data_IF_914279018336
#
_entry.id   IF_914279018336
#
_cell.length_a   1.000
_cell.length_b   1.000
_cell.length_c   1.000
_cell.angle_alpha   90.00
_cell.angle_beta   90.00
_cell.angle_gamma   90.00
#
_symmetry.space_group_name_H-M   'P 1'
#
loop_
_entity.id
_entity.type
_entity.pdbx_description
1 polymer ?
#
# COMPACT_ATOMS: atom_id res chain seq x y z
N UNK A 1 5.92 -18.66 -28.23
CA UNK A 1 6.78 -17.49 -27.48
C UNK A 1 5.81 -15.80 -27.20
N UNK A 2 4.73 -15.31 -28.38
CA UNK A 2 4.15 -14.14 -28.24
C UNK A 2 3.27 -13.87 -27.07
N UNK A 3 3.11 -15.26 -26.62
CA UNK A 3 2.05 -15.27 -25.00
C UNK A 3 3.00 -14.54 -23.90
N UNK A 4 3.53 -15.47 -23.75
CA UNK A 4 4.34 -15.00 -22.47
C UNK A 4 4.67 -12.98 -22.51
N UNK A 5 5.28 -12.82 -23.07
CA UNK A 5 5.10 -11.52 -23.42
C UNK A 5 4.03 -10.34 -23.16
N UNK A 6 2.93 -11.11 -23.81
CA UNK A 6 2.08 -9.74 -23.84
C UNK A 6 1.33 -9.85 -21.80
N UNK A 7 1.69 -11.34 -20.82
CA UNK A 7 1.51 -11.29 -19.81
C UNK A 7 2.23 -10.64 -19.00
N UNK A 8 3.67 -10.01 -19.43
CA UNK A 8 4.67 -9.35 -18.76
C UNK A 8 4.56 -7.72 -18.76
N UNK A 9 3.55 -7.43 -19.75
CA UNK A 9 2.83 -5.75 -19.92
C UNK A 9 1.49 -5.17 -18.73
N UNK A 10 1.94 -6.55 -17.69
CA UNK A 10 0.68 -6.08 -16.50
C UNK A 10 2.09 -6.06 -15.45
N UNK A 11 1.85 -4.48 -15.17
CA UNK A 11 2.95 -4.43 -13.87
C UNK A 11 2.65 -5.10 -12.82
N UNK A 12 1.76 -5.77 -12.16
CA UNK A 12 1.69 -6.89 -11.47
C UNK A 12 2.12 -8.76 -11.51
N UNK A 13 2.12 -8.47 -13.11
CA UNK A 13 2.19 -10.08 -13.39
C UNK A 13 4.05 -10.16 -13.95
N UNK A 14 4.40 -8.46 -14.06
CA UNK A 14 5.93 -8.62 -14.12
C UNK A 14 6.11 -8.24 -12.89
N UNK A 15 6.07 -7.88 -11.92
CA UNK A 15 6.25 -7.78 -10.26
C UNK A 15 6.42 -9.38 -9.74
N UNK A 16 5.13 -9.86 -9.60
CA UNK A 16 5.26 -11.47 -9.35
C UNK A 16 6.35 -11.98 -9.86
N UNK A 17 6.50 -12.36 -11.23
CA UNK A 17 7.63 -12.33 -11.97
C UNK A 17 9.44 -12.24 -11.65
N UNK A 18 9.57 -11.15 -12.04
CA UNK A 18 10.49 -10.46 -10.84
C UNK A 18 10.95 -10.99 -9.46
N UNK A 19 10.09 -11.49 -8.35
CA UNK A 19 10.05 -11.48 -7.21
C UNK A 19 10.33 -13.37 -7.63
N UNK A 20 9.86 -14.20 -7.88
CA UNK A 20 9.97 -15.74 -8.34
C UNK A 20 11.89 -15.84 -9.05
N UNK A 21 11.97 -14.81 -9.91
CA UNK A 21 13.06 -15.01 -10.10
C UNK A 21 13.96 -14.58 -9.67
N UNK A 22 13.88 -13.05 -8.64
CA UNK A 22 15.00 -12.79 -7.43
C UNK A 22 15.28 -14.09 -6.40
N UNK A 23 13.73 -14.56 -5.82
CA UNK A 23 14.28 -15.43 -4.74
C UNK A 23 14.72 -16.73 -5.43
N UNK A 24 14.49 -17.23 -6.45
CA UNK A 24 15.47 -18.21 -7.46
C UNK A 24 16.77 -18.32 -7.41
N UNK A 25 17.52 -17.42 -8.13
CA UNK A 25 18.92 -16.58 -7.69
C UNK A 25 19.26 -17.05 -6.59
N UNK A 26 18.70 -15.54 -5.76
CA UNK A 26 19.28 -15.66 -4.16
C UNK A 26 19.44 -17.24 -3.42
N UNK A 27 18.36 -18.22 -3.56
CA UNK A 27 18.73 -19.05 -3.08
C UNK A 27 19.82 -20.09 -3.96
N UNK A 28 19.89 -20.44 -5.03
CA UNK A 28 20.83 -20.79 -6.02
C UNK A 28 22.50 -19.77 -5.85
N UNK A 29 22.33 -18.93 -5.23
CA UNK A 29 23.75 -18.55 -4.97
C UNK A 29 23.66 -18.79 -3.01
N UNK A 30 22.80 -18.78 -2.43
CA UNK A 30 22.69 -19.41 -0.78
C UNK A 30 23.20 -20.73 -0.59
N UNK A 31 23.23 -21.46 -1.93
CA UNK A 31 23.52 -22.91 -1.63
C UNK A 31 24.44 -23.51 -2.77
N UNK A 32 24.79 -22.69 -3.73
CA UNK A 32 25.73 -22.86 -4.50
C UNK A 32 27.28 -22.37 -4.68
N UNK A 33 26.74 -20.94 -4.23
CA UNK A 33 28.24 -19.81 -4.47
C UNK A 33 28.37 -20.14 -2.93
N UNK A 34 27.94 -20.00 -2.24
CA UNK A 34 28.19 -19.55 -0.56
C UNK A 34 27.73 -20.27 0.67
N UNK A 35 27.42 -21.83 0.15
CA UNK A 35 26.34 -22.36 1.44
C UNK A 35 26.99 -21.99 2.59
N UNK A 36 26.30 -22.69 3.58
CA UNK A 36 26.58 -22.30 5.07
C UNK A 36 27.20 -23.54 5.84
N UNK A 37 28.28 -23.51 5.29
CA UNK A 37 29.36 -24.29 6.49
C UNK A 37 29.44 -24.42 8.00
N UNK A 38 28.55 -25.27 8.44
CA UNK A 38 28.60 -25.08 9.77
C UNK A 38 30.37 -25.97 9.94
N UNK A 39 30.97 -25.03 10.87
CA UNK A 39 32.22 -25.46 11.30
C UNK A 39 32.32 -25.20 12.77
N UNK A 40 32.97 -25.95 13.22
CA UNK A 40 33.02 -26.62 14.69
C UNK A 40 31.78 -26.47 15.74
N UNK A 41 30.91 -26.87 14.89
CA UNK A 41 29.62 -27.92 15.59
C UNK A 41 29.64 -28.44 16.95
N UNK A 42 29.03 -27.85 17.71
CA UNK A 42 29.31 -28.60 19.71
C UNK A 42 28.55 -29.78 19.20
N UNK A 43 28.99 -30.86 20.17
CA UNK A 43 28.38 -32.43 20.17
C UNK A 43 26.78 -32.12 20.87
N UNK A 44 26.08 -31.04 21.04
CA UNK A 44 24.74 -30.87 21.09
C UNK A 44 24.16 -31.26 20.14
N UNK A 45 24.61 -30.66 19.07
CA UNK A 45 24.21 -30.84 17.46
C UNK A 45 24.27 -31.84 16.86
N UNK A 46 25.03 -32.85 17.33
CA UNK A 46 24.91 -34.35 16.98
C UNK A 46 23.65 -35.27 16.91
N UNK A 47 23.55 -36.04 16.26
CA UNK A 47 22.11 -37.04 15.86
C UNK A 47 22.53 -37.53 17.59
N UNK A 48 21.22 -37.63 17.80
CA UNK A 48 20.87 -38.72 19.44
C UNK A 48 21.76 -39.73 19.18
N UNK A 49 22.22 -40.83 18.30
CA UNK A 49 22.61 -41.71 18.14
C UNK A 49 24.50 -41.62 18.59
N UNK A 50 25.22 -40.70 17.88
CA UNK A 50 26.38 -40.47 18.12
C UNK A 50 26.45 -39.38 19.39
N UNK A 51 25.50 -38.78 19.93
CA UNK A 51 25.04 -37.93 21.39
C UNK A 51 25.94 -39.29 22.10
N UNK A 52 24.75 -40.34 21.98
CA UNK A 52 25.11 -41.35 23.14
C UNK A 52 26.66 -42.31 22.75
N UNK A 53 26.85 -42.12 21.59
CA UNK A 53 28.16 -42.64 20.90
C UNK A 53 29.55 -41.74 21.78
N UNK A 54 29.22 -40.60 21.21
CA UNK A 54 30.34 -39.24 22.28
C UNK A 54 30.51 -39.08 24.22
N UNK A 55 28.96 -39.72 24.46
CA UNK A 55 29.25 -40.05 25.67
C UNK A 55 29.59 -41.40 26.15
N UNK A 56 29.73 -42.47 25.68
CA UNK A 56 30.58 -43.73 25.83
C UNK A 56 31.78 -43.60 25.42
N UNK A 57 32.40 -42.78 25.06
CA UNK A 57 33.58 -42.59 24.62
C UNK A 57 34.69 -41.13 25.73
N UNK A 58 33.22 -40.36 26.11
CA UNK A 58 33.67 -39.62 27.10
C UNK A 58 34.28 -40.23 28.59
N UNK A 59 32.79 -41.33 28.74
CA UNK A 59 33.00 -42.49 30.08
C UNK A 59 34.09 -43.24 30.05
N UNK A 60 34.65 -43.86 28.76
CA UNK A 60 36.08 -44.57 28.73
C UNK A 60 37.01 -43.92 28.76
N UNK A 61 37.08 -42.44 28.41
CA UNK A 61 38.47 -41.69 28.27
C UNK A 61 38.45 -41.15 29.52
N UNK A 62 37.49 -40.68 30.65
CA UNK A 62 37.34 -40.53 32.26
C UNK A 62 38.27 -41.76 32.60
N UNK A 63 37.75 -42.90 32.45
CA UNK A 63 38.22 -44.00 33.18
C UNK A 63 40.05 -44.45 33.01
N UNK A 64 40.32 -44.13 31.56
CA UNK A 64 41.82 -44.36 30.86
C UNK A 64 42.66 -43.11 31.67
N UNK A 65 41.94 -41.74 31.84
CA UNK A 65 42.92 -40.68 32.19
C UNK A 65 42.65 -40.18 33.29
N UNK A 66 41.61 -40.52 34.04
CA UNK A 66 41.17 -39.71 35.45
C UNK A 66 40.88 -38.64 35.41
N UNK A 67 40.65 -37.80 34.45
CA UNK A 67 40.93 -36.33 34.10
C UNK A 67 39.12 -35.95 34.25
N UNK A 68 38.97 -35.32 35.59
CA UNK A 68 37.75 -35.01 36.83
C UNK A 68 36.95 -33.63 35.01
N UNK A 69 37.91 -33.00 35.37
CA UNK A 69 37.30 -31.51 34.96
C UNK A 69 37.07 -31.58 33.38
N UNK A 70 37.94 -32.96 32.32
CA UNK A 70 37.71 -33.02 31.34
C UNK A 70 35.99 -33.49 30.94
N UNK A 71 36.31 -34.49 31.76
CA UNK A 71 35.07 -35.46 31.57
C UNK A 71 33.64 -34.44 32.01
N UNK A 72 33.76 -33.68 33.04
CA UNK A 72 32.74 -32.42 33.12
C UNK A 72 32.24 -31.72 31.97
N UNK A 73 33.42 -30.80 31.28
CA UNK A 73 33.61 -30.09 29.86
C UNK A 73 32.87 -30.97 29.22
N UNK A 74 33.19 -32.10 28.53
CA UNK A 74 32.37 -32.75 27.26
C UNK A 74 31.14 -33.35 27.97
N UNK A 75 30.64 -33.59 28.99
CA UNK A 75 29.33 -33.59 29.73
C UNK A 75 28.57 -32.33 29.28
N UNK A 76 28.80 -31.55 29.76
CA UNK A 76 28.39 -30.13 29.27
C UNK A 76 28.16 -29.69 28.08
N UNK A 77 29.12 -30.16 27.03
CA UNK A 77 29.48 -30.12 25.44
C UNK A 77 28.01 -30.43 24.88
N UNK A 78 27.38 -31.83 24.89
CA UNK A 78 26.17 -32.05 24.81
C UNK A 78 25.06 -31.41 25.27
N UNK A 79 25.30 -30.74 26.42
CA UNK A 79 23.61 -30.39 26.81
C UNK A 79 22.44 -30.86 27.17
N UNK A 80 21.42 -30.10 27.06
CA UNK A 80 20.25 -30.87 27.44
C UNK A 80 20.25 -32.86 27.18
N UNK A 81 20.51 -33.22 26.28
CA UNK A 81 20.35 -34.47 26.17
C UNK A 81 21.18 -35.55 26.80
N UNK A 82 22.54 -34.84 27.10
CA UNK A 82 23.06 -35.48 27.67
C UNK A 82 22.76 -36.80 29.62
N UNK A 83 21.96 -36.10 30.09
CA UNK A 83 20.97 -36.99 31.16
C UNK A 83 20.29 -37.79 30.20
N UNK A 84 19.94 -37.59 29.14
CA UNK A 84 18.81 -39.05 28.51
C UNK A 84 19.94 -39.97 27.80
N UNK A 85 20.89 -39.47 27.38
CA UNK A 85 22.19 -40.57 27.14
C UNK A 85 22.52 -41.54 27.97
N UNK A 86 22.93 -40.76 29.49
CA UNK A 86 23.24 -41.40 30.66
C UNK A 86 22.65 -42.48 30.46
N UNK A 87 21.39 -42.14 30.77
CA UNK A 87 20.00 -43.23 31.43
C UNK A 87 20.01 -44.25 30.08
N UNK A 88 20.01 -44.07 29.16
CA UNK A 88 20.45 -44.96 27.70
C UNK A 88 21.50 -46.03 28.47
N UNK A 89 22.57 -45.51 28.49
CA UNK A 89 23.96 -45.92 28.56
C UNK A 89 23.96 -47.18 30.12
N UNK A 90 22.86 -46.75 30.96
CA UNK A 90 23.35 -47.53 32.71
C UNK A 90 22.60 -48.22 32.31
N UNK A 91 21.17 -48.56 30.91
CA UNK A 91 20.56 -49.60 31.42
C UNK A 91 20.69 -50.58 30.24
N UNK A 92 21.57 -50.18 28.84
CA UNK A 92 22.04 -50.77 27.97
C UNK A 92 23.97 -50.44 28.49
N UNK A 93 24.48 -50.67 29.22
CA UNK A 93 26.10 -50.73 28.79
C UNK A 93 26.78 -51.21 27.48
N UNK A 94 26.47 -51.82 26.96
CA UNK A 94 26.94 -52.88 25.27
C UNK A 94 27.96 -53.99 25.91
N UNK A 95 29.69 -52.97 26.06
CA UNK A 95 31.08 -53.31 26.53
C UNK A 95 31.80 -52.88 27.35
N UNK A 96 31.14 -51.55 27.87
CA UNK A 96 31.88 -50.66 29.14
C UNK A 96 31.66 -51.18 30.18
N UNK A 97 32.57 -51.08 31.06
CA UNK A 97 31.93 -51.06 32.31
C UNK A 97 31.22 -50.74 33.13
N UNK A 98 29.76 -51.49 33.54
CA UNK A 98 29.05 -50.95 34.37
C UNK A 98 29.25 -49.75 35.72
N UNK A 99 30.90 -50.24 36.40
CA UNK A 99 31.35 -49.32 37.64
C UNK A 99 31.48 -48.38 37.25
N UNK A 100 32.45 -47.97 35.95
CA UNK A 100 33.05 -46.95 35.08
C UNK A 100 31.82 -45.64 34.58
N UNK A 101 30.73 -46.06 34.52
CA UNK A 101 29.79 -45.49 33.99
C UNK A 101 29.03 -45.02 35.52
N UNK A 102 29.02 -45.66 36.65
CA UNK A 102 28.44 -45.04 37.50
C UNK A 102 29.19 -44.35 38.02
N UNK A 103 30.48 -44.61 38.33
CA UNK A 103 31.46 -43.60 38.81
C UNK A 103 31.22 -42.26 37.89
N UNK A 104 31.58 -42.04 36.89
CA UNK A 104 30.85 -41.12 35.94
C UNK A 104 30.17 -40.68 36.31
N UNK A 105 28.40 -41.11 36.57
CA UNK A 105 27.32 -40.59 36.37
C UNK A 105 27.20 -39.37 38.19
N UNK A 106 27.88 -40.16 39.02
CA UNK A 106 28.14 -39.22 40.21
C UNK A 106 28.91 -38.23 40.14
N UNK A 107 30.08 -37.89 39.87
CA UNK A 107 30.80 -37.03 39.55
C UNK A 107 30.19 -36.17 38.29
N UNK A 108 29.06 -36.71 37.34
CA UNK A 108 28.65 -35.22 36.40
C UNK A 108 27.34 -35.24 37.28
N UNK A 109 26.78 -36.05 38.01
CA UNK A 109 25.43 -35.65 38.77
C UNK A 109 25.57 -34.33 40.24
N UNK A 110 26.57 -34.86 40.67
CA UNK A 110 27.20 -33.79 41.58
C UNK A 110 27.71 -32.32 41.44
N UNK A 111 27.85 -32.13 40.38
CA UNK A 111 28.53 -31.46 39.25
C UNK A 111 27.44 -30.15 39.16
N UNK A 112 25.94 -30.50 38.52
CA UNK A 112 25.29 -30.19 38.24
C UNK A 112 24.68 -28.83 39.44
N UNK A 113 24.89 -28.46 40.33
CA UNK A 113 24.35 -27.24 41.28
C UNK A 113 25.18 -25.49 40.64
N UNK A 114 25.91 -25.57 39.73
CA UNK A 114 26.20 -24.33 39.12
C UNK A 114 26.48 -24.56 37.63
N UNK A 115 25.27 -24.26 37.38
CA UNK A 115 24.99 -23.59 35.48
C UNK A 115 24.36 -22.53 35.72
N UNK A 116 24.44 -21.32 35.58
CA UNK A 116 24.28 -20.65 35.10
C UNK A 116 24.15 -20.50 33.87
N UNK A 117 22.98 -19.67 32.66
CA UNK A 117 22.69 -19.87 31.39
C UNK A 117 23.98 -19.70 30.73
N UNK A 118 24.54 -20.18 30.31
CA UNK A 118 25.71 -19.73 28.90
C UNK A 118 25.12 -19.22 27.82
N UNK A 119 25.27 -17.52 27.81
CA UNK A 119 25.04 -17.25 26.72
C UNK A 119 26.02 -17.99 25.54
N UNK A 120 25.62 -18.56 24.62
CA UNK A 120 25.97 -18.67 23.49
C UNK A 120 26.28 -16.93 22.66
N UNK A 121 27.32 -16.97 22.90
CA UNK A 121 28.06 -15.89 22.03
C UNK A 121 28.45 -16.40 20.93
N UNK A 122 27.76 -16.11 19.44
CA UNK A 122 28.51 -16.47 18.32
C UNK A 122 30.14 -15.13 18.45
N UNK A 123 30.44 -16.23 17.42
CA UNK A 123 31.70 -15.50 17.06
C UNK A 123 31.98 -16.02 15.93
N UNK A 124 31.28 -15.45 14.64
CA UNK A 124 32.43 -16.05 13.34
C UNK A 124 34.09 -15.64 13.05
N UNK A 125 34.58 -16.50 13.23
CA UNK A 125 36.27 -16.49 12.86
C UNK A 125 35.65 -16.10 11.27
N UNK A 126 36.26 -14.67 11.20
CA UNK A 126 36.58 -14.82 9.91
C UNK A 126 37.57 -15.04 9.36
N UNK A 127 37.77 -16.27 8.05
CA UNK A 127 39.16 -16.76 7.94
C UNK A 127 39.43 -15.35 7.03
N UNK A 128 40.60 -14.88 7.05
CA UNK A 128 41.58 -13.95 6.15
C UNK A 128 41.94 -14.90 5.05
N UNK A 129 41.15 -14.67 3.97
CA UNK A 129 41.77 -14.40 2.40
C UNK A 129 41.06 -13.68 1.98
N UNK A 130 42.44 -12.95 1.23
CA UNK A 130 42.69 -12.01 0.20
C UNK A 130 41.59 -10.52 0.39
N UNK A 131 41.55 -9.83 0.71
CA UNK A 131 40.56 -8.94 0.69
C UNK A 131 40.17 -7.94 -0.46
N UNK A 132 41.01 -8.12 -1.43
CA UNK A 132 40.99 -7.30 -3.24
C UNK A 132 39.66 -8.10 -3.97
N UNK A 133 39.83 -9.25 -4.12
CA UNK A 133 38.53 -10.27 -4.58
C UNK A 133 37.05 -9.91 -4.02
N UNK A 134 37.29 -9.65 -2.66
CA UNK A 134 35.70 -9.73 -1.77
C UNK A 134 35.08 -8.52 -2.01
N UNK A 135 36.14 -7.36 -2.06
CA UNK A 135 35.83 -6.32 -2.37
C UNK A 135 34.99 -6.02 -3.67
N UNK A 136 36.08 -6.24 -5.06
CA UNK A 136 35.70 -6.27 -6.10
C UNK A 136 34.38 -6.72 -6.44
N UNK A 137 34.25 -7.84 -5.67
CA UNK A 137 32.95 -8.46 -5.75
C UNK A 137 31.55 -7.83 -4.64
N UNK A 138 31.98 -7.64 -4.07
CA UNK A 138 30.74 -6.63 -3.25
C UNK A 138 30.26 -5.34 -4.47
N UNK A 139 31.40 -4.56 -4.52
CA UNK A 139 31.40 -3.54 -5.56
C UNK A 139 30.69 -4.00 -6.52
N UNK A 140 30.69 -5.25 -7.38
CA UNK A 140 30.17 -5.57 -8.46
C UNK A 140 28.84 -6.10 -8.73
N UNK A 141 28.55 -6.38 -7.37
CA UNK A 141 27.26 -7.02 -6.41
C UNK A 141 26.41 -5.59 -6.53
N UNK A 142 26.78 -4.89 -5.93
CA UNK A 142 26.05 -3.21 -5.41
C UNK A 142 26.01 -2.44 -7.05
N UNK A 143 27.18 -2.93 -7.98
CA UNK A 143 26.66 -2.01 -9.04
C UNK A 143 25.53 -3.16 -9.85
N UNK A 144 25.37 -4.24 -9.77
CA UNK A 144 24.53 -4.94 -10.20
C UNK A 144 23.24 -4.43 -9.98
N UNK A 145 23.07 -4.71 -8.62
CA UNK A 145 21.87 -4.22 -7.71
C UNK A 145 21.42 -2.69 -8.35
N UNK A 146 22.41 -1.36 -8.71
CA UNK A 146 22.25 -0.65 -8.89
C UNK A 146 21.52 -0.63 -10.28
N UNK A 147 22.34 -1.00 -11.47
CA UNK A 147 21.82 -1.63 -12.61
C UNK A 147 20.29 -2.02 -12.79
N UNK A 148 20.17 -2.87 -11.84
CA UNK A 148 19.12 -3.78 -11.73
C UNK A 148 17.71 -2.26 -11.39
N UNK A 149 18.22 -1.55 -10.07
CA UNK A 149 17.42 -0.91 -9.00
C UNK A 149 17.12 0.38 -11.04
N UNK A 150 18.29 0.90 -11.68
CA UNK A 150 17.93 1.45 -12.47
C UNK A 150 17.47 0.68 -13.49
N UNK A 151 17.40 -0.07 -14.04
CA UNK A 151 16.65 -0.60 -15.00
C UNK A 151 15.30 -1.09 -14.49
N UNK A 152 14.96 -1.58 -13.51
CA UNK A 152 13.33 -1.58 -12.55
C UNK A 152 13.19 -0.07 -12.31
N UNK A 153 13.77 0.87 -12.18
CA UNK A 153 13.04 2.51 -12.38
C UNK A 153 12.88 2.95 -13.57
N UNK A 154 13.94 2.19 -14.77
CA UNK A 154 13.43 2.89 -15.78
C UNK A 154 12.67 2.19 -16.68
N UNK A 155 12.24 0.61 -16.01
CA UNK A 155 10.96 0.14 -17.20
C UNK A 155 9.76 -0.02 -16.17
N UNK A 156 9.67 0.26 -14.72
CA UNK A 156 8.87 0.52 -13.81
C UNK A 156 8.37 2.20 -14.22
N UNK A 157 9.60 3.06 -14.23
CA UNK A 157 9.27 4.19 -15.30
C UNK A 157 8.19 3.70 -16.26
N UNK A 158 6.70 4.41 -15.75
CA UNK A 158 5.59 3.93 -16.98
C UNK A 158 6.43 3.87 -18.81
N UNK A 159 6.52 3.40 -19.36
CA UNK A 159 6.24 3.55 -20.94
C UNK A 159 4.94 5.01 -20.67
N UNK A 160 5.12 5.93 -21.43
CA UNK A 160 4.14 6.85 -21.49
C UNK A 160 3.83 6.23 -22.21
N UNK A 161 2.78 5.92 -23.01
CA UNK A 161 1.89 5.79 -23.84
C UNK A 161 1.87 7.43 -24.29
N UNK A 162 2.18 7.97 -25.34
CA UNK A 162 1.88 9.16 -25.39
C UNK A 162 0.73 9.82 -25.55
N UNK A 163 0.56 10.20 -24.42
CA UNK A 163 -0.80 10.90 -23.83
C UNK A 163 0.10 11.95 -22.81
N UNK A 164 0.06 12.48 -23.15
CA UNK A 164 0.55 14.53 -22.78
C UNK A 164 1.49 14.57 -21.52
N UNK A 165 2.31 14.33 -21.05
CA UNK A 165 3.24 14.38 -20.12
C UNK A 165 2.78 16.12 -19.35
N UNK A 166 2.15 15.83 -17.90
CA UNK A 166 1.78 17.05 -17.03
C UNK A 166 0.85 16.89 -15.99
N UNK A 167 0.18 15.79 -15.60
CA UNK A 167 -0.96 15.93 -15.09
C UNK A 167 -0.95 15.10 -14.12
N UNK A 168 -1.72 14.74 -12.71
CA UNK A 168 -1.89 13.54 -11.88
C UNK A 168 -3.12 12.96 -12.12
N UNK A 169 -3.62 12.12 -11.55
CA UNK A 169 -4.48 11.30 -11.90
C UNK A 169 -6.06 12.46 -11.51
N UNK A 170 -7.05 12.15 -12.52
CA UNK A 170 -7.56 12.95 -12.98
C UNK A 170 -8.58 13.59 -11.59
N UNK A 171 -8.90 13.26 -10.39
CA UNK A 171 -8.75 13.66 -9.48
C UNK A 171 -7.86 14.88 -8.94
N UNK A 172 -6.51 14.20 -8.84
CA UNK A 172 -5.37 15.20 -8.68
C UNK A 172 -5.37 16.58 -9.37
N UNK A 173 -5.71 16.44 -10.68
CA UNK A 173 -5.92 17.74 -11.82
C UNK A 173 -7.01 18.44 -11.09
N UNK A 174 -7.98 18.05 -11.22
CA UNK A 174 -9.33 18.57 -10.58
C UNK A 174 -8.95 19.80 -9.35
N UNK A 175 -8.18 18.88 -8.49
CA UNK A 175 -7.75 19.81 -7.41
C UNK A 175 -7.13 21.10 -7.43
N UNK A 176 -5.92 20.77 -8.49
CA UNK A 176 -4.92 22.01 -9.19
C UNK A 176 -6.16 22.74 -9.53
N UNK A 177 -7.26 22.96 -10.62
CA UNK A 177 -7.70 23.78 -11.50
C UNK A 177 -8.66 23.97 -10.21
N UNK A 178 -9.22 23.63 -9.66
CA UNK A 178 -10.19 24.33 -8.31
C UNK A 178 -9.29 25.35 -7.65
N UNK A 179 -8.15 25.08 -7.25
CA UNK A 179 -7.08 25.88 -6.57
C UNK A 179 -7.18 27.64 -7.56
N UNK A 180 -6.94 26.69 -8.56
CA UNK A 180 -6.32 28.15 -9.46
C UNK A 180 -7.60 29.24 -9.81
N UNK A 181 -8.86 28.84 -9.64
CA UNK A 181 -9.85 29.43 -9.91
C UNK A 181 -9.83 30.58 -8.86
N UNK A 182 -9.87 32.08 -9.23
CA UNK A 182 -10.04 33.13 -8.11
C UNK A 182 -11.75 32.93 -7.99
N UNK A 183 -11.80 32.81 -6.62
CA UNK A 183 -13.14 32.91 -6.08
C UNK A 183 -13.95 34.38 -6.21
N UNK A 184 -15.24 34.25 -6.91
CA UNK A 184 -16.05 35.58 -6.91
C UNK A 184 -15.96 36.81 -5.30
N UNK A 185 -15.44 37.73 -5.37
CA UNK A 185 -15.46 38.44 -4.04
C UNK A 185 -16.91 39.54 -4.11
N UNK A 186 -17.94 38.72 -3.63
CA UNK A 186 -19.34 39.09 -3.60
C UNK A 186 -19.19 40.41 -2.97
N UNK A 187 -18.86 40.67 -2.08
CA UNK A 187 -18.54 42.09 -1.49
C UNK A 187 -17.97 43.57 -2.26
N UNK A 188 -16.98 43.41 -3.03
CA UNK A 188 -16.55 44.03 -3.83
C UNK A 188 -17.33 44.24 -5.09
N UNK A 189 -18.17 43.55 -5.44
CA UNK A 189 -19.93 43.47 -6.54
C UNK A 189 -20.48 44.05 -5.82
N UNK A 190 -20.81 44.52 -3.99
CA UNK A 190 -21.72 45.37 -3.81
C UNK A 190 -22.93 44.21 -3.32
N UNK A 191 -22.42 43.12 -3.61
CA UNK A 191 -23.75 42.07 -2.93
C UNK A 191 -23.01 41.01 -1.76
N UNK A 192 -24.28 40.95 -0.53
CA UNK A 192 -23.62 40.57 0.88
C UNK A 192 -23.27 39.42 0.54
N UNK A 193 -21.97 39.27 1.25
CA UNK A 193 -21.13 38.04 1.70
C UNK A 193 -21.83 36.48 1.85
N UNK A 194 -21.35 35.55 1.11
CA UNK A 194 -21.79 34.55 1.40
C UNK A 194 -21.05 33.29 2.43
N UNK A 195 -22.10 32.98 3.22
CA UNK A 195 -21.95 31.92 4.31
C UNK A 195 -21.13 30.95 4.21
N UNK A 196 -20.79 30.55 2.64
CA UNK A 196 -19.64 29.17 2.06
C UNK A 196 -19.28 29.65 1.02
N UNK A 197 -18.67 29.53 0.78
CA UNK A 197 -18.06 29.19 -0.78
C UNK A 197 -16.66 27.84 -0.98
N UNK A 198 -17.50 27.47 -2.09
CA UNK A 198 -16.59 26.20 -3.01
C UNK A 198 -16.48 26.55 -4.16
N UNK A 199 -15.47 25.83 -4.45
CA UNK A 199 -14.86 25.68 -5.88
C UNK A 199 -14.95 24.36 -6.07
N UNK A 200 -15.69 23.56 -7.00
CA UNK A 200 -14.87 21.85 -7.93
C UNK A 200 -15.17 21.99 -9.18
N UNK A 201 -14.53 21.03 -9.42
CA UNK A 201 -13.89 20.69 -10.75
C UNK A 201 -14.09 19.72 -11.29
N UNK A 202 -14.60 18.84 -12.38
CA UNK A 202 -14.95 17.49 -12.88
C UNK A 202 -13.38 17.59 -13.87
N UNK A 203 -13.04 16.46 -13.87
CA UNK A 203 -12.15 16.20 -15.12
C UNK A 203 -12.53 15.06 -15.55
N UNK A 204 -12.16 14.51 -17.00
CA UNK A 204 -12.57 13.37 -17.52
C UNK A 204 -11.59 12.23 -17.07
N UNK A 205 -11.98 11.01 -16.80
CA UNK A 205 -11.63 10.47 -16.31
C UNK A 205 -11.82 9.91 -14.42
N UNK A 206 -12.25 11.20 -14.10
CA UNK A 206 -13.18 10.78 -12.54
C UNK A 206 -14.31 9.76 -12.53
N UNK A 207 -14.35 8.85 -13.03
CA UNK A 207 -15.54 8.10 -13.33
C UNK A 207 -16.76 8.09 -12.01
N UNK A 208 -16.08 8.42 -10.64
CA UNK A 208 -17.10 8.57 -9.19
C UNK A 208 -16.91 9.85 -8.88
N UNK A 209 -17.12 10.89 -9.58
CA UNK A 209 -16.70 12.06 -9.18
C UNK A 209 -18.35 12.52 -8.74
N UNK A 210 -18.25 12.98 -7.09
CA UNK A 210 -19.55 12.91 -6.40
C UNK A 210 -18.92 13.65 -5.20
N UNK A 211 -18.77 15.09 -5.59
CA UNK A 211 -18.40 15.99 -4.56
C UNK A 211 -19.50 16.71 -3.95
N UNK A 212 -19.59 16.51 -1.92
CA UNK A 212 -20.21 17.13 -1.46
C UNK A 212 -19.20 17.87 0.05
N UNK A 213 -20.41 19.02 0.11
CA UNK A 213 -19.91 20.17 0.83
C UNK A 213 -21.43 20.48 1.68
N UNK A 214 -20.58 20.43 3.63
CA UNK A 214 -21.04 20.81 4.35
C UNK A 214 -21.35 21.84 5.03
N UNK A 215 -22.38 22.60 4.97
CA UNK A 215 -22.67 24.48 4.99
C UNK A 215 -23.09 24.21 6.51
N UNK A 216 -22.22 24.80 7.37
CA UNK A 216 -21.92 25.30 9.01
C UNK A 216 -22.15 27.32 8.69
N UNK A 217 -22.85 26.80 9.96
CA UNK A 217 -22.65 28.40 10.48
C UNK A 217 -21.61 29.45 10.86
N UNK A 218 -21.28 30.94 11.09
CA UNK A 218 -20.40 31.01 11.79
C UNK A 218 -20.19 30.20 13.48
N UNK A 219 -20.91 30.24 13.72
CA UNK A 219 -20.89 29.05 14.95
C UNK A 219 -20.57 28.10 15.03
N UNK A 220 -20.44 27.07 13.67
CA UNK A 220 -20.49 25.83 13.78
C UNK A 220 -21.67 25.02 13.89
N UNK A 221 -22.35 26.14 13.60
CA UNK A 221 -23.89 25.09 13.56
C UNK A 221 -23.94 24.33 12.07
N UNK A 222 -24.67 23.38 11.99
CA UNK A 222 -25.00 22.53 10.51
C UNK A 222 -26.51 23.12 10.17
N UNK A 223 -25.76 24.14 9.18
CA UNK A 223 -27.37 24.35 8.51
C UNK A 223 -27.89 23.86 7.27
N UNK A 224 -27.21 22.62 6.45
CA UNK A 224 -27.35 22.14 5.15
C UNK A 224 -26.38 21.37 5.03
N UNK A 225 -26.26 21.02 3.14
CA UNK A 225 -25.50 20.34 2.48
C UNK A 225 -25.60 20.85 1.30
N UNK A 226 -24.46 21.01 0.31
CA UNK A 226 -24.56 20.89 -0.86
C UNK A 226 -23.59 19.96 -1.90
N UNK A 227 -24.07 19.27 -3.15
CA UNK A 227 -22.87 18.87 -3.66
C UNK A 227 -22.99 18.52 -5.16
N UNK A 228 -22.38 17.65 -5.90
CA UNK A 228 -22.11 17.83 -7.66
C UNK A 228 -21.37 16.57 -7.70
N UNK A 229 -22.75 15.74 -8.30
CA UNK A 229 -22.84 14.38 -8.86
C UNK A 229 -22.89 13.91 -10.10
N UNK A 230 -22.29 13.16 -11.18
CA UNK A 230 -22.59 12.53 -12.16
C UNK A 230 -24.01 12.19 -12.00
N UNK A 231 -24.92 12.47 -13.49
CA UNK A 231 -25.99 12.39 -13.23
C UNK A 231 -26.57 11.57 -14.77
N UNK A 232 -25.35 11.86 -16.12
CA UNK A 232 -25.54 10.69 -16.72
C UNK A 232 -24.30 10.68 -17.54
N UNK A 233 -24.15 9.93 -18.79
CA UNK A 233 -23.11 9.43 -19.55
C UNK A 233 -23.50 9.15 -20.67
N UNK A 234 -23.07 9.24 -21.89
CA UNK A 234 -22.83 9.46 -23.47
C UNK A 234 -21.93 7.94 -23.71
N UNK A 235 -22.60 6.76 -24.65
CA UNK A 235 -21.62 6.29 -25.52
C UNK A 235 -21.22 4.90 -24.47
N UNK A 236 -20.41 4.08 -24.89
CA UNK A 236 -19.51 3.09 -24.03
C UNK A 236 -18.11 2.87 -24.01
N UNK A 237 -17.61 2.70 -22.89
CA UNK A 237 -16.31 2.45 -23.16
C UNK A 237 -15.76 3.10 -21.72
N UNK A 238 -14.57 3.07 -21.06
CA UNK A 238 -13.68 3.81 -19.80
C UNK A 238 -12.55 4.46 -20.46
N UNK A 239 -12.57 5.79 -19.87
CA UNK A 239 -13.74 6.54 -19.15
C UNK A 239 -14.66 6.86 -19.22
N UNK A 240 -15.66 6.67 -18.52
CA UNK A 240 -17.13 7.00 -18.51
C UNK A 240 -16.61 8.59 -19.33
N UNK A 241 -18.41 8.85 -20.34
CA UNK A 241 -18.34 10.51 -20.94
C UNK A 241 -19.28 10.91 -20.32
N UNK A 242 -18.91 11.87 -19.44
CA UNK A 242 -20.55 12.01 -18.55
C UNK A 242 -20.73 13.46 -18.89
N UNK A 243 -22.01 13.49 -19.63
CA UNK A 243 -22.83 14.29 -20.36
C UNK A 243 -23.74 15.13 -20.01
N UNK A 244 -23.91 14.91 -18.39
CA UNK A 244 -24.63 15.55 -17.10
C UNK A 244 -24.18 15.41 -15.83
N UNK A 245 -24.34 16.44 -15.20
CA UNK A 245 -24.64 16.54 -13.54
C UNK A 245 -25.60 17.45 -12.66
N UNK A 246 -25.65 16.52 -11.38
CA UNK A 246 -26.82 16.70 -10.77
C UNK A 246 -26.18 18.24 -9.20
N UNK A 247 -26.41 19.25 -9.37
CA UNK A 247 -25.90 20.26 -8.50
C UNK A 247 -27.37 20.13 -7.56
N UNK A 248 -27.46 20.07 -6.40
CA UNK A 248 -28.36 19.80 -5.43
C UNK A 248 -27.89 20.38 -4.11
N UNK A 249 -28.84 20.90 -3.05
CA UNK A 249 -28.92 21.40 -2.06
C UNK A 249 -29.50 20.94 -1.03
N UNK A 250 -29.86 20.76 0.05
CA UNK A 250 -30.07 20.23 1.49
C UNK A 250 -30.08 21.26 2.54
N UNK A 251 -30.92 21.65 2.95
CA UNK A 251 -31.53 22.22 3.77
C UNK A 251 -31.97 21.64 5.30
N UNK A 252 -31.09 21.89 6.43
CA UNK A 252 -31.90 21.22 7.77
C UNK A 252 -33.08 21.59 7.96
N UNK A 253 -34.00 22.84 7.65
CA UNK A 253 -34.89 22.99 8.00
C UNK A 253 -36.13 23.06 6.93
N UNK A 254 -35.62 22.28 5.49
CA UNK A 254 -36.15 21.87 4.82
C UNK A 254 -36.33 20.39 4.61
N UNK A 255 -37.31 19.77 4.05
CA UNK A 255 -37.55 18.17 4.07
C UNK A 255 -37.38 18.32 2.80
N UNK A 256 -36.98 18.63 1.74
CA UNK A 256 -36.75 18.49 -0.04
C UNK A 256 -35.51 19.01 -0.24
N UNK A 257 -34.87 18.13 -0.67
CA UNK A 257 -33.36 18.57 -2.01
C UNK A 257 -33.72 19.32 -3.19
N UNK A 258 -33.11 20.33 -3.49
CA UNK A 258 -33.36 21.09 -4.64
C UNK A 258 -32.40 20.51 -5.10
N UNK A 259 -32.93 20.10 -6.42
CA UNK A 259 -31.68 19.24 -7.28
C UNK A 259 -32.30 20.62 -8.91
N UNK A 260 -30.41 20.21 -9.56
CA UNK A 260 -30.84 21.11 -10.81
C UNK A 260 -29.73 20.07 -11.74
N UNK A 261 -30.16 19.99 -13.17
CA UNK A 261 -29.72 18.93 -13.85
C UNK A 261 -28.76 19.42 -15.01
N UNK A 262 -27.09 20.03 -14.92
CA UNK A 262 -26.63 20.51 -15.70
C UNK A 262 -25.92 19.96 -16.47
N UNK A 263 -26.53 19.86 -17.86
CA UNK A 263 -26.94 18.84 -19.46
C UNK A 263 -25.87 19.71 -20.38
N UNK A 264 -25.26 18.96 -20.61
CA UNK A 264 -24.46 19.25 -22.47
C UNK A 264 -25.71 19.37 -23.34
N UNK A 265 -24.71 20.51 -23.96
CA UNK A 265 -25.83 21.34 -25.55
C UNK A 265 -26.41 19.63 -26.00
N UNK A 266 -25.61 19.14 -26.39
CA UNK A 266 -26.50 17.55 -27.18
C UNK A 266 -27.52 16.82 -26.19
N UNK A 267 -26.85 16.83 -24.83
CA UNK A 267 -28.09 16.07 -24.03
C UNK A 267 -29.03 16.92 -23.53
N UNK A 268 -29.26 18.16 -23.42
CA UNK A 268 -30.30 18.86 -23.63
C UNK A 268 -31.21 18.92 -24.47
N UNK A 269 -30.46 18.84 -25.97
CA UNK A 269 -31.45 19.14 -27.13
C UNK A 269 -31.88 17.44 -27.33
N UNK A 270 -31.19 16.82 -27.15
CA UNK A 270 -32.26 15.32 -27.30
C UNK A 270 -32.99 14.76 -26.45
N UNK A 271 -34.16 14.47 -26.94
CA UNK A 271 -35.72 14.44 -25.73
C UNK A 271 -35.79 13.50 -25.13
N UNK A 272 -35.21 12.49 -25.55
CA UNK A 272 -34.98 11.08 -24.94
C UNK A 272 -34.37 11.27 -23.58
N UNK A 273 -33.03 11.90 -23.50
CA UNK A 273 -32.38 12.63 -22.30
C UNK A 273 -32.76 13.77 -21.30
N UNK A 274 -33.59 14.39 -22.25
CA UNK A 274 -34.13 15.59 -21.10
C UNK A 274 -35.22 14.60 -20.32
N UNK A 275 -36.08 13.88 -20.87
CA UNK A 275 -37.02 13.98 -20.40
C UNK A 275 -36.73 12.93 -18.81
N UNK A 276 -35.66 11.71 -19.17
CA UNK A 276 -34.75 11.02 -17.96
C UNK A 276 -34.37 12.23 -16.73
N UNK A 277 -33.97 13.11 -17.12
CA UNK A 277 -33.08 13.93 -16.49
C UNK A 277 -34.34 15.02 -15.98
N UNK A 278 -35.25 15.45 -16.79
CA UNK A 278 -36.01 16.12 -15.47
C UNK A 278 -36.74 15.38 -14.80
N UNK A 279 -36.69 14.17 -14.62
CA UNK A 279 -37.23 13.33 -13.47
C UNK A 279 -36.31 13.09 -12.26
N UNK A 280 -35.22 13.61 -12.33
CA UNK A 280 -34.06 13.90 -11.64
C UNK A 280 -34.06 15.43 -10.47
N UNK A 281 -34.33 16.45 -11.59
CA UNK A 281 -34.69 17.87 -11.13
C UNK A 281 -34.66 18.62 -12.47
N UNK A 282 -34.52 19.81 -12.33
CA UNK A 282 -34.69 20.63 -13.22
C UNK A 282 -33.69 21.06 -14.43
N UNK A 283 -33.95 20.44 -15.69
CA UNK A 283 -32.63 21.10 -16.57
C UNK A 283 -32.33 22.02 -16.63
N UNK A 284 -31.16 22.19 -16.94
CA UNK A 284 -30.57 23.26 -17.25
C UNK A 284 -28.91 22.75 -18.47
N UNK A 285 -29.16 23.78 -19.73
CA UNK A 285 -28.51 23.73 -20.49
C UNK A 285 -27.02 24.28 -20.25
N UNK A 286 -25.94 24.15 -19.72
CA UNK A 286 -25.08 24.53 -19.66
C UNK A 286 -24.28 25.43 -20.42
N UNK A 287 -23.86 26.66 -19.69
CA UNK A 287 -22.93 27.29 -20.50
C UNK A 287 -22.10 28.32 -19.41
N UNK A 288 -21.33 28.60 -20.67
CA UNK A 288 -20.03 29.27 -19.63
C UNK A 288 -20.51 30.86 -18.99
N UNK A 289 -19.92 31.33 -17.64
CA UNK A 289 -20.38 32.67 -16.87
C UNK A 289 -22.11 32.52 -16.15
N UNK A 290 -23.01 30.99 -16.89
CA UNK A 290 -23.74 30.77 -16.25
C UNK A 290 -24.20 30.84 -15.14
N UNK A 291 -25.21 31.25 -14.61
CA UNK A 291 -25.64 31.52 -12.76
C UNK A 291 -26.80 30.69 -12.41
N UNK A 292 -26.56 29.71 -11.86
CA UNK A 292 -27.75 28.81 -11.50
C UNK A 292 -28.18 28.98 -10.34
N UNK A 293 -29.08 29.47 -9.80
CA UNK A 293 -29.73 29.33 -8.32
C UNK A 293 -30.64 28.45 -7.84
N UNK A 294 -30.34 27.87 -6.74
CA UNK A 294 -31.19 26.71 -5.89
C UNK A 294 -31.58 27.17 -4.74
N UNK A 295 -33.05 27.37 -4.36
CA UNK A 295 -33.25 27.77 -3.19
C UNK A 295 -34.07 26.86 -2.13
N UNK A 296 -33.85 26.86 -1.22
CA UNK A 296 -34.82 26.02 -0.53
C UNK A 296 -35.38 27.27 0.57
N UNK A 297 -36.41 26.33 1.71
CA UNK A 297 -36.68 27.60 2.73
C UNK A 297 -35.80 28.31 3.63
N UNK A 298 -34.63 28.11 4.14
CA UNK A 298 -33.53 28.72 4.57
C UNK A 298 -32.05 29.44 3.64
N UNK A 299 -32.05 28.73 2.65
CA UNK A 299 -30.58 28.66 2.37
C UNK A 299 -30.76 28.80 0.54
N UNK A 300 -30.15 29.92 0.16
CA UNK A 300 -30.26 30.34 -1.31
C UNK A 300 -28.42 29.91 -1.74
N UNK A 301 -28.43 28.95 -2.86
CA UNK A 301 -26.67 28.84 -3.30
C UNK A 301 -27.34 29.02 -4.91
N UNK A 302 -26.00 29.88 -5.35
CA UNK A 302 -25.81 30.11 -6.61
C UNK A 302 -24.78 29.52 -7.35
N UNK A 303 -24.85 28.16 -8.03
CA UNK A 303 -23.77 27.68 -9.37
C UNK A 303 -23.34 28.46 -10.08
N UNK A 304 -22.14 29.12 -10.17
CA UNK A 304 -21.54 29.89 -11.37
C UNK A 304 -20.77 28.89 -11.89
N UNK A 305 -21.16 28.64 -12.79
CA UNK A 305 -20.25 27.91 -14.34
C UNK A 305 -19.04 28.46 -14.72
N UNK A 306 -17.79 28.66 -13.83
CA UNK A 306 -16.70 29.27 -14.49
C UNK A 306 -16.24 28.72 -15.55
N UNK A 307 -16.03 27.54 -15.51
CA UNK A 307 -15.27 26.74 -16.92
C UNK A 307 -15.56 25.66 -17.71
N UNK A 308 -16.16 25.22 -18.68
CA UNK A 308 -16.41 24.13 -19.16
C UNK A 308 -15.29 23.83 -20.77
N UNK A 309 -15.39 22.93 -20.79
CA UNK A 309 -14.49 22.48 -21.99
C UNK A 309 -15.02 20.72 -22.42
N UNK A 310 -15.64 20.77 -23.64
CA UNK A 310 -16.43 19.60 -24.24
C UNK A 310 -15.29 18.89 -24.43
N UNK A 311 -15.50 17.73 -24.46
CA UNK A 311 -14.88 16.27 -24.88
C UNK A 311 -14.98 16.64 -26.33
N UNK A 312 -13.98 15.90 -27.36
CA UNK A 312 -13.30 16.16 -28.37
C UNK A 312 -13.41 14.17 -29.10
N UNK A 313 -13.79 13.71 -30.14
CA UNK A 313 -13.87 12.48 -30.65
C UNK A 313 -14.65 12.17 -31.56
N UNK A 314 -15.22 10.56 -31.21
CA UNK A 314 -16.30 9.84 -32.30
C UNK A 314 -17.62 10.22 -31.70
N UNK A 315 -17.54 10.72 -30.67
CA UNK A 315 -19.16 10.81 -30.36
C UNK A 315 -19.45 12.38 -30.64
N UNK A 316 -21.15 12.83 -30.84
CA UNK A 316 -21.56 13.90 -31.43
C UNK A 316 -20.90 15.10 -30.58
N UNK A 317 -20.63 16.15 -31.54
CA UNK A 317 -19.85 17.16 -30.93
C UNK A 317 -20.85 18.00 -29.67
N UNK A 318 -20.01 18.40 -28.54
CA UNK A 318 -20.50 18.72 -26.90
C UNK A 318 -21.48 17.94 -26.66
N UNK A 319 -21.46 16.66 -26.09
CA UNK A 319 -22.13 15.71 -26.07
C UNK A 319 -21.37 15.12 -24.35
N UNK A 320 -20.48 15.55 -23.81
CA UNK A 320 -19.89 14.91 -22.74
C UNK A 320 -18.42 15.98 -22.67
N UNK A 321 -18.22 16.05 -20.96
CA UNK A 321 -17.36 17.53 -20.67
C UNK A 321 -16.06 16.66 -20.78
N UNK A 322 -14.98 17.42 -20.98
CA UNK A 322 -13.65 17.14 -20.35
C UNK A 322 -13.31 17.36 -19.25
N UNK A 323 -13.95 18.51 -19.09
CA UNK A 323 -13.62 19.87 -17.78
C UNK A 323 -14.82 20.46 -17.65
N UNK A 324 -15.05 20.77 -16.34
CA UNK A 324 -16.48 21.83 -15.68
C UNK A 324 -16.12 22.41 -14.23
N UNK A 325 -15.97 23.68 -14.00
CA UNK A 325 -15.37 24.41 -13.04
C UNK A 325 -16.72 25.08 -12.31
N UNK A 326 -17.20 24.64 -11.06
CA UNK A 326 -18.20 25.33 -10.55
C UNK A 326 -17.61 26.32 -9.38
N UNK A 327 -18.02 27.01 -9.47
CA UNK A 327 -18.00 28.28 -8.15
C UNK A 327 -19.83 28.13 -7.14
N UNK A 328 -19.39 27.26 -6.31
CA UNK A 328 -20.71 27.73 -5.24
C UNK A 328 -20.95 28.56 -4.17
N UNK A 329 -21.69 29.70 -4.30
CA UNK A 329 -21.20 30.55 -2.98
C UNK A 329 -23.02 30.35 -2.52
N UNK A 330 -22.84 30.22 -1.40
CA UNK A 330 -24.19 29.89 -0.60
C UNK A 330 -24.54 31.26 0.63
N UNK A 331 -26.04 31.74 0.56
CA UNK A 331 -26.57 32.37 1.55
C UNK A 331 -27.38 31.89 2.26
N UNK A 332 -27.92 32.56 3.79
CA UNK A 332 -28.60 32.28 4.35
C UNK A 332 -29.87 33.15 3.86
N UNK A 333 -31.03 33.15 3.45
CA UNK A 333 -32.01 33.91 3.53
C UNK A 333 -32.74 34.53 4.88
N UNK A 334 -32.15 35.72 4.82
CA UNK A 334 -32.92 36.53 5.98
C UNK A 334 -34.71 36.58 5.79
N UNK A 335 -35.32 36.22 6.62
CA UNK A 335 -36.77 36.00 6.67
C UNK A 335 -37.07 37.23 6.05
N UNK A 336 -38.47 37.12 5.45
CA UNK A 336 -39.66 38.35 5.24
C UNK A 336 -39.54 38.37 6.51
N UNK A 337 -39.79 39.86 7.05
CA UNK A 337 -39.62 40.34 8.29
C UNK A 337 -41.53 40.33 7.67
N UNK A 338 -42.70 39.62 8.48
CA UNK A 338 -43.82 39.59 8.46
C UNK A 338 -44.27 40.93 9.59
#
# INVERSE_FOLDING_TARGET
>A
MNSLLAYLKKPLILGIFAGILGFGLGLSWGWGIQPVQWKDAPPSLLHAVYQEDYLRMTIDSYGLNGNQSLAVKRWESLGELAKGSLETIQQNPGSQDPTLIMQFSNLVLSNVEVATPITVTETPAASSSSSTGRVALIALAILAILVVLYAVIKFLKPHKPNTSLGAGTPTQQAGDYSRQVEMTDYSAIGEQSPIAQFVTTYVSGDDLFDDSFSIDSASGEFLGECGIGISETIGVGDPKKVSAFEVWMFDKNDIQTVTKVLMSAHAYNDPSTYQRLQAKGEPIMVERGQRVTLETATLQMIATISEIEYGQGALPAESFFNRVTLELAIWQKTSPIG
#
